data_IF_606156741614
#
_entry.id   IF_606156741614
#
_cell.length_a   1.000
_cell.length_b   1.000
_cell.length_c   1.000
_cell.angle_alpha   90.00
_cell.angle_beta   90.00
_cell.angle_gamma   90.00
#
_symmetry.space_group_name_H-M   'P 1'
#
loop_
_entity.id
_entity.type
_entity.pdbx_description
1 polymer ?
#
# COMPACT_ATOMS: atom_id res chain seq x y z
N UNK A 1 27.39 20.46 -13.80
CA UNK A 1 25.76 19.57 -13.71
C UNK A 1 26.30 19.05 -12.37
N UNK A 2 25.33 18.99 -10.84
CA UNK A 2 25.13 17.77 -10.18
C UNK A 2 24.15 16.57 -10.97
N UNK A 3 24.73 15.69 -10.24
CA UNK A 3 23.60 14.42 -10.75
C UNK A 3 22.24 14.83 -10.00
N UNK A 4 22.11 15.63 -9.21
CA UNK A 4 21.06 15.82 -8.08
C UNK A 4 20.85 17.61 -7.75
N UNK A 5 19.19 17.86 -7.85
CA UNK A 5 18.68 18.78 -7.47
C UNK A 5 18.67 18.87 -5.66
N UNK A 6 18.69 20.30 -5.63
CA UNK A 6 18.09 20.10 -4.08
C UNK A 6 16.75 20.57 -4.44
N UNK A 7 15.79 20.07 -3.55
CA UNK A 7 14.20 20.76 -3.14
C UNK A 7 13.93 21.20 -1.87
N UNK A 8 13.50 21.47 -1.99
CA UNK A 8 13.44 22.48 -0.48
C UNK A 8 11.83 22.01 -0.29
N UNK A 9 11.56 21.33 1.06
CA UNK A 9 10.03 20.93 1.22
C UNK A 9 9.52 21.29 2.89
N UNK A 10 8.29 21.62 2.64
CA UNK A 10 7.60 21.45 4.06
C UNK A 10 7.72 20.25 4.78
N UNK A 11 8.56 20.28 5.98
CA UNK A 11 8.35 18.78 7.10
C UNK A 11 6.74 18.46 7.35
N UNK A 12 5.60 19.29 6.60
CA UNK A 12 4.17 18.90 7.20
C UNK A 12 3.58 17.71 5.83
N UNK A 13 2.95 17.09 6.49
CA UNK A 13 2.46 15.63 5.77
C UNK A 13 1.56 16.38 5.09
N UNK A 14 1.24 16.16 3.29
CA UNK A 14 0.15 16.17 2.64
C UNK A 14 -0.90 16.14 3.47
N UNK A 15 -2.41 16.49 3.32
CA UNK A 15 -3.93 16.24 3.51
C UNK A 15 -4.18 15.27 2.27
N UNK A 16 -5.04 13.96 3.68
CA UNK A 16 -5.81 13.28 2.69
C UNK A 16 -6.35 13.47 1.16
N UNK A 17 -7.04 14.71 1.35
CA UNK A 17 -7.54 15.48 0.15
C UNK A 17 -6.27 15.22 -1.20
N UNK A 18 -5.33 16.33 -0.76
CA UNK A 18 -3.91 16.28 -1.78
C UNK A 18 -3.23 15.39 -1.92
N UNK A 19 -3.37 14.59 -0.75
CA UNK A 19 -2.74 12.93 -1.31
C UNK A 19 -3.27 12.20 -2.65
N UNK A 20 -4.90 12.38 -2.57
CA UNK A 20 -6.21 12.12 -3.81
C UNK A 20 -5.47 12.30 -4.78
N UNK A 21 -5.32 13.99 -4.65
CA UNK A 21 -5.62 14.77 -5.75
C UNK A 21 -3.87 14.50 -6.64
N UNK A 22 -3.17 14.16 -5.79
CA UNK A 22 -1.46 13.95 -6.83
C UNK A 22 -1.40 12.87 -6.68
N UNK A 23 -2.24 11.54 -6.25
CA UNK A 23 -1.65 10.02 -6.86
C UNK A 23 -2.77 10.10 -8.44
N UNK A 24 -3.53 10.55 -8.78
CA UNK A 24 -3.98 10.13 -9.84
C UNK A 24 -2.80 11.02 -11.02
N UNK A 25 -1.65 12.18 -11.21
CA UNK A 25 -1.16 12.25 -11.69
C UNK A 25 0.51 11.23 -11.95
N UNK A 26 0.76 10.53 -10.65
CA UNK A 26 1.64 9.67 -10.74
C UNK A 26 1.49 8.36 -11.29
N UNK A 27 0.01 8.04 -10.90
CA UNK A 27 -0.53 6.81 -11.33
C UNK A 27 -0.35 7.34 -13.44
N UNK A 28 -0.19 7.87 -13.70
CA UNK A 28 -0.16 8.54 -15.00
C UNK A 28 1.02 8.59 -15.40
N UNK A 29 1.71 8.97 -14.62
CA UNK A 29 3.06 8.60 -14.63
C UNK A 29 3.98 7.36 -15.11
N UNK A 30 3.27 6.58 -13.51
CA UNK A 30 3.95 5.08 -13.90
C UNK A 30 3.61 4.70 -14.66
N UNK A 31 2.42 4.80 -15.12
CA UNK A 31 1.76 4.38 -16.46
C UNK A 31 2.33 3.87 -18.14
N UNK A 32 3.25 5.29 -18.46
CA UNK A 32 4.02 4.82 -19.15
C UNK A 32 5.21 4.06 -18.69
N UNK A 33 5.38 3.99 -17.86
CA UNK A 33 6.87 2.37 -18.00
C UNK A 33 6.31 1.29 -18.58
N UNK A 34 7.16 0.95 -19.43
CA UNK A 34 6.96 0.18 -20.05
C UNK A 34 7.64 -1.68 -19.47
N UNK A 35 8.73 -1.45 -18.74
CA UNK A 35 9.63 -2.35 -18.16
C UNK A 35 8.91 -3.29 -16.80
N UNK A 36 9.49 -4.95 -16.98
CA UNK A 36 8.88 -5.79 -15.78
C UNK A 36 8.99 -5.01 -14.03
N UNK A 37 7.74 -5.27 -14.34
CA UNK A 37 7.87 -5.17 -12.58
C UNK A 37 7.05 -6.06 -11.78
N UNK A 38 7.30 -6.32 -10.57
CA UNK A 38 6.81 -7.74 -10.11
C UNK A 38 5.43 -7.24 -9.33
N UNK A 39 4.38 -7.77 -9.43
CA UNK A 39 2.67 -8.13 -9.00
C UNK A 39 3.27 -7.77 -7.38
N UNK A 40 2.62 -6.38 -6.57
CA UNK A 40 2.81 -6.33 -5.44
C UNK A 40 3.57 -6.86 -4.55
N UNK A 41 4.91 -6.50 -4.64
CA UNK A 41 6.38 -7.50 -4.56
C UNK A 41 6.04 -6.98 -2.90
N UNK A 42 6.28 -5.94 -2.20
CA UNK A 42 6.30 -5.69 -0.99
C UNK A 42 5.28 -6.56 -0.14
N UNK A 43 3.87 -6.87 -0.02
CA UNK A 43 2.68 -7.43 0.60
C UNK A 43 3.15 -8.53 -0.02
N UNK A 44 3.00 -9.18 -0.93
CA UNK A 44 3.26 -11.00 -0.75
C UNK A 44 4.88 -11.64 -0.53
N UNK A 45 5.73 -10.48 -0.25
CA UNK A 45 7.00 -11.21 0.16
C UNK A 45 7.03 -11.06 1.18
N UNK A 46 6.72 -9.88 2.28
CA UNK A 46 6.19 -10.11 3.50
C UNK A 46 5.76 -11.15 3.94
N UNK A 47 4.31 -10.92 3.26
CA UNK A 47 3.23 -12.46 3.72
C UNK A 47 4.21 -13.33 3.45
N UNK A 48 4.95 -14.09 2.22
CA UNK A 48 5.36 -15.22 2.37
C UNK A 48 6.47 -15.81 3.51
N UNK A 49 7.58 -14.26 3.60
CA UNK A 49 8.35 -14.83 5.10
C UNK A 49 7.35 -15.44 6.03
N UNK A 50 6.95 -14.77 6.71
CA UNK A 50 5.95 -15.00 7.77
C UNK A 50 5.30 -16.30 7.53
N UNK A 51 4.66 -16.81 6.52
CA UNK A 51 4.08 -18.02 6.31
C UNK A 51 5.35 -19.17 6.33
N UNK A 52 6.59 -19.14 6.00
CA UNK A 52 7.38 -19.92 6.35
C UNK A 52 7.72 -20.28 7.62
N UNK A 53 7.58 -18.86 8.53
CA UNK A 53 8.44 -19.22 9.72
C UNK A 53 7.26 -19.31 10.88
N UNK A 54 5.97 -19.07 10.81
CA UNK A 54 5.04 -18.71 11.77
C UNK A 54 3.99 -19.68 11.22
N UNK A 55 3.39 -20.28 12.53
CA UNK A 55 1.68 -21.20 12.90
C UNK A 55 0.90 -20.60 12.94
N UNK A 56 0.72 -18.98 12.56
CA UNK A 56 -0.48 -18.41 13.46
C UNK A 56 -1.51 -18.68 12.21
N UNK A 57 -2.54 -19.39 13.23
CA UNK A 57 -3.85 -19.58 12.11
C UNK A 57 -4.18 -18.48 11.26
N UNK A 58 -4.31 -16.87 12.06
CA UNK A 58 -5.25 -16.57 11.36
C UNK A 58 -3.89 -15.69 9.88
N UNK A 59 -2.97 -15.59 10.04
CA UNK A 59 -1.88 -15.43 9.08
C UNK A 59 -2.62 -16.18 8.15
N UNK A 60 -2.03 -17.44 8.11
CA UNK A 60 -2.56 -18.86 7.22
C UNK A 60 -3.61 -18.86 6.63
N UNK A 61 -4.88 -18.64 7.30
CA UNK A 61 -5.75 -18.39 6.84
C UNK A 61 -6.46 -17.40 5.80
N UNK A 62 -6.32 -16.24 6.11
CA UNK A 62 -6.49 -15.01 5.95
C UNK A 62 -5.47 -15.02 4.34
N UNK A 63 -3.94 -15.76 4.51
CA UNK A 63 -3.03 -15.64 2.77
C UNK A 63 -3.69 -16.54 2.25
N UNK A 64 -4.41 -17.72 2.12
CA UNK A 64 -4.93 -18.58 1.71
C UNK A 64 -6.37 -17.57 0.95
N UNK A 65 -6.89 -16.34 1.02
CA UNK A 65 -7.91 -16.22 0.96
C UNK A 65 -7.38 -14.65 -0.12
N UNK A 66 -6.55 -13.89 0.35
CA UNK A 66 -5.99 -13.07 0.31
C UNK A 66 -5.07 -12.74 -1.12
N UNK A 67 -4.31 -13.47 -0.99
CA UNK A 67 -2.99 -13.86 -1.78
C UNK A 67 -3.59 -14.25 -3.22
N UNK A 68 -4.59 -15.35 -3.58
CA UNK A 68 -5.04 -15.29 -4.62
C UNK A 68 -6.03 -14.18 -5.18
N UNK A 69 -6.82 -13.46 -4.63
CA UNK A 69 -7.47 -12.57 -4.88
C UNK A 69 -6.27 -11.15 -5.41
N UNK A 70 -5.19 -11.19 -4.66
CA UNK A 70 -4.50 -9.97 -5.04
C UNK A 70 -3.74 -10.67 -6.23
N UNK A 71 -3.21 -11.69 -6.78
CA UNK A 71 -2.66 -11.96 -7.95
C UNK A 71 -3.79 -11.95 -9.04
N UNK A 72 -4.84 -11.97 -8.53
CA UNK A 72 -5.53 -12.07 -9.54
C UNK A 72 -6.45 -10.43 -10.21
N UNK A 73 -6.03 -9.69 -9.70
CA UNK A 73 -6.39 -7.92 -9.71
C UNK A 73 -5.71 -7.62 -10.98
N UNK A 74 -7.06 -6.76 -11.78
CA UNK A 74 -5.97 -5.49 -12.65
C UNK A 74 -4.98 -5.11 -12.29
N UNK A 75 -3.40 -4.90 -13.27
CA UNK A 75 -2.53 -4.67 -12.81
C UNK A 75 -2.26 -3.36 -13.38
N UNK A 76 -1.61 -2.28 -13.09
CA UNK A 76 -0.83 -1.09 -13.46
C UNK A 76 0.53 -0.90 -12.41
N UNK A 77 1.46 -0.38 -13.39
CA UNK A 77 2.33 0.44 -12.32
C UNK A 77 1.68 1.64 -11.38
N UNK A 78 2.29 1.14 -10.16
CA UNK A 78 2.14 1.92 -8.86
C UNK A 78 3.20 2.22 -8.17
N UNK A 79 3.02 2.82 -7.28
CA UNK A 79 3.96 3.29 -6.35
C UNK A 79 4.52 2.10 -5.72
N UNK A 80 3.54 1.36 -4.89
CA UNK A 80 3.43 0.23 -4.19
C UNK A 80 3.93 0.46 -2.47
N UNK A 81 4.44 1.33 -2.66
CA UNK A 81 3.64 1.68 -0.90
C UNK A 81 3.75 3.39 -0.57
N UNK A 82 2.53 3.70 -1.47
CA UNK A 82 1.78 5.16 -1.17
C UNK A 82 1.46 5.73 0.05
N UNK A 83 1.57 6.45 0.74
CA UNK A 83 1.31 7.52 1.76
C UNK A 83 1.51 8.31 1.89
N UNK A 84 1.00 9.57 2.65
CA UNK A 84 1.16 10.99 2.87
C UNK A 84 2.24 11.06 2.92
N UNK A 85 3.04 10.64 4.18
CA UNK A 85 4.66 10.50 4.16
C UNK A 85 5.60 10.63 2.89
N UNK A 86 5.15 9.87 2.00
CA UNK A 86 5.91 10.14 0.65
C UNK A 86 5.19 10.78 -0.39
N UNK A 87 4.99 11.83 0.08
CA UNK A 87 4.80 13.09 -1.06
C UNK A 87 5.63 14.02 0.16
N UNK A 88 6.19 15.18 -0.91
CA UNK A 88 7.39 15.92 0.10
C UNK A 88 6.35 17.31 -0.73
N UNK A 89 6.20 18.11 -0.23
CA UNK A 89 5.35 19.55 -0.61
C UNK A 89 6.28 20.63 -0.84
N UNK A 90 6.76 20.78 -2.49
CA UNK A 90 7.83 21.52 -2.82
C UNK A 90 7.19 23.09 -3.38
N UNK A 91 7.72 24.41 -2.91
CA UNK A 91 7.41 25.58 -3.68
C UNK A 91 6.72 25.26 -5.39
N UNK A 92 7.76 24.64 -6.19
CA UNK A 92 7.58 23.82 -6.91
C UNK A 92 5.91 22.89 -7.21
N UNK A 93 5.33 22.45 -6.50
CA UNK A 93 4.57 21.03 -6.69
C UNK A 93 5.31 20.30 -5.60
N UNK A 94 4.32 18.94 -5.72
CA UNK A 94 4.55 17.86 -5.05
C UNK A 94 5.70 16.75 -5.59
N UNK A 95 6.18 16.11 -4.86
CA UNK A 95 7.21 15.47 -5.45
C UNK A 95 6.62 13.59 -4.54
N UNK A 96 6.98 13.17 -5.21
CA UNK A 96 6.95 11.64 -5.24
C UNK A 96 8.59 11.03 -4.34
N UNK A 97 8.35 10.06 -3.07
CA UNK A 97 9.59 9.67 -3.11
C UNK A 97 9.35 8.24 -2.76
N UNK A 98 10.54 7.79 -2.49
CA UNK A 98 10.73 6.13 -2.11
C UNK A 98 10.05 5.38 -2.74
N UNK A 99 10.37 4.79 -4.14
CA UNK A 99 10.28 3.96 -5.48
C UNK A 99 10.77 2.63 -5.18
N UNK A 100 11.01 2.03 -4.12
CA UNK A 100 11.92 0.93 -3.60
C UNK A 100 10.54 -0.47 -4.09
N UNK A 101 9.50 -0.12 -3.82
CA UNK A 101 8.53 -1.02 -3.73
C UNK A 101 7.50 -0.86 -5.00
N UNK A 102 7.65 -0.51 -5.82
CA UNK A 102 7.13 0.46 -7.51
C UNK A 102 6.58 -1.61 -7.70
N UNK A 103 5.43 -1.20 -7.91
CA UNK A 103 5.21 -2.58 -8.43
C UNK A 103 3.91 -2.61 -9.41
N UNK A 104 3.71 -4.14 -9.66
CA UNK A 104 2.26 -3.56 -10.35
C UNK A 104 0.85 -4.25 -9.57
N UNK A 105 -0.26 -3.45 -9.49
CA UNK A 105 -1.34 -3.88 -8.92
C UNK A 105 -3.12 -3.17 -9.36
N UNK A 106 -3.99 -3.10 -8.49
CA UNK A 106 -5.42 -2.48 -8.69
C UNK A 106 -4.49 -0.89 -8.14
N UNK A 107 -5.30 -0.10 -8.98
CA UNK A 107 -5.12 1.26 -8.25
C UNK A 107 -5.63 1.50 -6.93
N UNK A 108 -6.87 0.40 -6.21
CA UNK A 108 -7.13 0.50 -4.54
C UNK A 108 -5.97 0.07 -3.81
N UNK A 109 -4.79 -0.16 -4.50
CA UNK A 109 -3.80 -0.90 -3.70
C UNK A 109 -2.95 0.36 -2.84
N UNK A 110 -2.89 0.98 -3.78
CA UNK A 110 -2.14 2.74 -3.26
C UNK A 110 -3.20 3.63 -2.57
N UNK A 111 -4.25 3.09 -2.65
CA UNK A 111 -5.64 3.39 -1.70
C UNK A 111 -5.54 3.20 -0.36
N UNK A 112 -5.21 1.92 -0.51
CA UNK A 112 -5.16 1.00 0.60
C UNK A 112 -4.52 1.39 2.17
N UNK A 113 -4.07 1.91 2.01
CA UNK A 113 -2.83 2.65 3.05
C UNK A 113 -3.35 3.27 4.59
N UNK A 114 -3.17 2.35 5.80
CA UNK A 114 -4.08 2.84 6.93
C UNK A 114 -4.04 3.95 6.96
N UNK A 115 -3.38 5.25 6.35
CA UNK A 115 -3.39 6.70 6.63
C UNK A 115 -4.19 7.29 5.62
N UNK A 116 -5.16 6.58 5.16
CA UNK A 116 -5.44 7.20 3.56
C UNK A 116 -7.66 7.32 4.11
N UNK A 117 -7.21 8.15 4.56
CA UNK A 117 -9.21 8.62 4.87
C UNK A 117 -10.12 8.23 3.46
N UNK A 118 -11.37 8.71 3.67
CA UNK A 118 -12.83 9.30 2.87
C UNK A 118 -12.10 10.42 1.93
N UNK A 119 -11.59 11.50 2.22
CA UNK A 119 -11.15 12.17 1.35
C UNK A 119 -10.26 12.39 0.47
N UNK A 120 -9.35 11.53 0.84
CA UNK A 120 -8.55 10.93 -0.58
C UNK A 120 -9.21 10.37 -1.47
N UNK A 121 -10.30 9.61 -1.10
CA UNK A 121 -11.03 8.68 -2.04
C UNK A 121 -11.60 9.56 -2.92
N UNK A 122 -12.48 10.16 -2.16
CA UNK A 122 -12.88 11.60 -3.08
C UNK A 122 -12.57 12.17 -4.09
N UNK A 123 -11.22 12.87 -3.56
CA UNK A 123 -10.31 13.94 -4.27
C UNK A 123 -9.49 13.39 -5.62
N UNK A 124 -9.71 11.77 -5.10
CA UNK A 124 -8.71 10.83 -6.28
C UNK A 124 -9.54 10.62 -7.74
N UNK A 125 -8.63 11.54 -9.18
CA UNK A 125 -10.00 11.31 -10.00
C UNK A 125 -9.91 10.28 -10.94
N UNK A 126 -9.20 8.82 -10.42
CA UNK A 126 -9.93 7.69 -11.05
C UNK A 126 -11.06 6.81 -10.33
N UNK A 127 -11.95 5.95 -11.33
CA UNK A 127 -12.77 5.37 -10.45
C UNK A 127 -12.24 4.07 -9.41
N UNK A 128 -12.71 3.62 -8.53
CA UNK A 128 -12.52 3.33 -7.45
C UNK A 128 -13.14 2.01 -7.03
N UNK A 129 -12.92 0.81 -7.26
CA UNK A 129 -13.98 0.03 -7.02
C UNK A 129 -13.89 -0.24 -5.53
N UNK A 130 -14.79 0.11 -4.82
CA UNK A 130 -15.08 -0.33 -3.16
C UNK A 130 -14.95 -1.96 -2.67
N UNK A 131 -15.40 -2.56 -3.31
CA UNK A 131 -14.75 -4.12 -2.98
C UNK A 131 -13.58 -4.63 -3.11
N UNK A 132 -12.98 -4.39 -4.28
CA UNK A 132 -11.33 -4.22 -4.42
C UNK A 132 -10.43 -3.62 -3.25
N UNK A 133 -10.96 -1.93 -3.18
CA UNK A 133 -10.51 -1.24 -2.28
C UNK A 133 -10.32 -2.00 -0.43
N UNK A 134 -11.65 -2.31 -0.36
CA UNK A 134 -11.55 -3.12 0.98
C UNK A 134 -10.83 -4.37 1.13
N UNK A 135 -10.49 -5.31 0.16
CA UNK A 135 -9.61 -6.60 0.04
C UNK A 135 -8.59 -5.78 -0.07
N UNK A 136 -7.90 -4.74 -0.82
CA UNK A 136 -6.53 -4.38 -0.84
C UNK A 136 -6.26 -4.08 1.09
N UNK A 137 -7.43 -2.86 1.92
CA UNK A 137 -7.00 -3.21 2.88
C UNK A 137 -7.02 -4.11 3.83
N UNK A 138 -7.32 -4.99 3.32
CA UNK A 138 -7.28 -6.52 4.24
C UNK A 138 -5.89 -7.05 3.87
N UNK A 139 -5.73 -6.99 2.74
CA UNK A 139 -4.53 -7.25 2.34
C UNK A 139 -2.78 -6.62 3.05
N UNK A 140 -3.58 -5.25 3.25
CA UNK A 140 -2.64 -4.23 3.95
C UNK A 140 -2.45 -4.64 5.51
N UNK A 141 -3.58 -4.91 6.27
CA UNK A 141 -3.42 -5.77 7.77
C UNK A 141 -2.81 -6.64 7.94
N UNK A 142 -3.21 -7.87 6.69
CA UNK A 142 -2.48 -9.07 6.71
C UNK A 142 -0.65 -9.12 6.80
N UNK A 143 -0.55 -7.57 5.92
CA UNK A 143 1.13 -7.72 5.33
C UNK A 143 1.84 -7.30 6.81
N UNK A 144 0.94 -5.71 7.33
CA UNK A 144 1.39 -6.01 8.95
C UNK A 144 1.54 -6.91 9.94
N UNK A 145 0.29 -7.54 9.94
CA UNK A 145 0.18 -8.72 10.83
C UNK A 145 1.46 -10.06 10.37
N UNK A 146 1.79 -10.19 9.40
CA UNK A 146 3.13 -10.64 8.81
C UNK A 146 4.45 -9.91 9.51
N UNK A 147 4.60 -9.05 9.35
CA UNK A 147 5.66 -7.86 10.21
C UNK A 147 5.53 -8.05 11.54
N UNK A 148 4.74 -7.88 12.33
CA UNK A 148 4.78 -8.32 13.75
C UNK A 148 5.16 -9.97 13.80
N UNK A 149 4.90 -10.78 13.46
CA UNK A 149 5.08 -12.48 13.49
C UNK A 149 6.32 -12.62 12.81
N UNK A 150 6.94 -11.73 12.13
CA UNK A 150 8.77 -11.92 11.61
C UNK A 150 9.54 -10.96 12.72
N UNK A 151 8.91 -9.83 13.03
CA UNK A 151 9.45 -8.80 13.53
C UNK A 151 10.13 -9.39 14.74
N UNK A 152 10.76 -7.68 15.53
CA UNK A 152 11.18 -8.62 16.91
C UNK A 152 10.70 -7.36 17.90
N UNK A 153 9.33 -6.56 17.14
CA UNK A 153 8.17 -5.91 18.30
C UNK A 153 7.38 -6.49 18.28
N UNK A 154 7.12 -6.46 19.73
CA UNK A 154 6.23 -7.66 20.60
C UNK A 154 4.67 -6.28 20.52
N UNK A 155 3.32 -6.23 19.74
CA UNK A 155 2.61 -5.77 20.07
C UNK A 155 1.61 -6.48 20.22
N UNK A 156 0.86 -7.22 21.48
CA UNK A 156 -0.14 -7.79 21.12
C UNK A 156 -2.06 -7.18 21.42
N UNK A 157 -1.71 -5.91 21.57
CA UNK A 157 -2.53 -4.89 21.32
C UNK A 157 -3.45 -4.68 19.61
N UNK A 158 -1.65 -4.65 19.16
CA UNK A 158 -2.28 -4.30 17.65
C UNK A 158 -2.39 -6.09 16.45
N UNK A 159 -1.69 -6.88 17.48
CA UNK A 159 -1.99 -8.17 17.22
C UNK A 159 -3.48 -8.46 16.98
N UNK A 160 -4.16 -8.67 17.92
CA UNK A 160 -5.40 -8.70 18.27
C UNK A 160 -6.30 -7.96 17.53
N UNK A 161 -6.09 -6.87 17.63
CA UNK A 161 -6.90 -6.11 16.73
C UNK A 161 -7.18 -6.63 15.31
N UNK A 162 -5.70 -6.70 15.02
CA UNK A 162 -5.76 -7.61 12.98
C UNK A 162 -6.39 -9.02 12.73
N UNK A 163 -5.70 -9.62 13.86
CA UNK A 163 -6.75 -10.81 14.06
C UNK A 163 -8.39 -10.85 13.93
N UNK A 164 -8.67 -10.64 15.00
CA UNK A 164 -9.88 -9.87 15.01
C UNK A 164 -10.91 -9.59 13.36
N UNK A 165 -9.49 -8.69 13.08
CA UNK A 165 -10.57 -8.35 11.76
C UNK A 165 -10.52 -9.36 10.65
N UNK A 166 -9.35 -9.80 10.69
CA UNK A 166 -9.04 -10.83 9.39
C UNK A 166 -9.62 -12.27 9.77
N UNK A 167 -10.33 -12.78 10.99
CA UNK A 167 -11.44 -13.66 11.29
C UNK A 167 -12.57 -13.05 11.01
N UNK A 168 -12.73 -12.01 10.69
CA UNK A 168 -14.43 -11.50 10.97
C UNK A 168 -14.46 -11.48 9.49
N UNK A 169 -13.61 -11.53 8.08
CA UNK A 169 -14.08 -11.42 7.06
C UNK A 169 -14.01 -12.79 6.44
N UNK A 170 -13.60 -14.12 7.08
CA UNK A 170 -13.93 -15.17 6.84
C UNK A 170 -15.09 -15.70 6.95
N UNK A 171 -15.88 -15.28 7.78
CA UNK A 171 -16.89 -15.91 8.40
C UNK A 171 -17.89 -15.57 7.19
#
# INVERSE_FOLDING_TARGET
MSLWHWADHDSTEVSAAEFGTVLGPLHEALGSYTGYLPPLVGPLTDISTALAVSSDPTLHRAAAELVPSALSWPRRPLHGDAHTGNVLMTPAGPLWTDFEDVCVGPVEWDLASMTITDDALAAYAGSIDRTRLADCRDLRRLQVLASLLVGHHDDPVLYSRLATHLDQRAS
#
